data_IF_936964039706
#
_entry.id   IF_936964039706
#
_cell.length_a   1.000
_cell.length_b   1.000
_cell.length_c   1.000
_cell.angle_alpha   90.00
_cell.angle_beta   90.00
_cell.angle_gamma   90.00
#
_symmetry.space_group_name_H-M   'P 1'
#
loop_
_entity.id
_entity.type
_entity.pdbx_description
1 polymer ?
#
# COMPACT_ATOMS: atom_id res chain seq x y z
N UNK A 1 8.25 -13.30 17.12
CA UNK A 1 7.56 -11.72 16.82
C UNK A 1 8.41 -11.20 16.98
N UNK A 2 9.06 -10.52 15.58
CA UNK A 2 9.84 -9.40 15.54
C UNK A 2 9.43 -8.09 15.87
N UNK A 3 10.45 -7.60 16.99
CA UNK A 3 9.68 -6.08 17.34
C UNK A 3 10.75 -5.53 16.69
N UNK A 4 10.53 -4.91 15.65
CA UNK A 4 11.12 -3.54 14.96
C UNK A 4 11.58 -2.40 15.69
N UNK A 5 12.71 -2.27 16.17
CA UNK A 5 13.27 -1.24 16.89
C UNK A 5 12.57 0.23 16.49
N UNK A 6 12.15 0.78 15.28
CA UNK A 6 11.65 1.72 14.18
C UNK A 6 9.85 1.65 14.09
N UNK A 7 9.33 0.64 14.90
CA UNK A 7 7.78 0.86 14.51
C UNK A 7 7.32 1.52 15.18
N UNK A 8 6.12 2.22 15.03
CA UNK A 8 5.70 3.35 15.72
C UNK A 8 5.17 2.84 16.92
N UNK A 9 5.02 3.72 17.73
CA UNK A 9 3.52 3.07 19.01
C UNK A 9 2.55 3.21 18.27
N UNK A 10 1.29 2.39 18.68
CA UNK A 10 -0.08 2.68 18.31
C UNK A 10 -0.72 3.66 19.14
N UNK A 11 -0.99 4.32 18.21
CA UNK A 11 -1.87 5.99 18.79
C UNK A 11 -3.67 5.46 18.27
N UNK A 12 -4.63 6.52 18.64
CA UNK A 12 -5.64 6.49 19.04
C UNK A 12 -6.29 5.97 17.15
N UNK A 13 -5.81 6.90 16.64
CA UNK A 13 -6.37 6.84 15.14
C UNK A 13 -6.10 5.63 14.54
N UNK A 14 -4.80 4.73 15.09
CA UNK A 14 -4.94 3.46 15.08
C UNK A 14 -6.12 2.24 14.51
N UNK A 15 -7.19 2.30 15.11
CA UNK A 15 -8.49 1.93 15.10
C UNK A 15 -9.26 1.59 13.89
N UNK A 16 -9.03 2.65 12.93
CA UNK A 16 -9.14 2.73 11.52
C UNK A 16 -8.47 1.61 10.61
N UNK A 17 -7.16 1.01 11.17
CA UNK A 17 -6.61 0.08 10.33
C UNK A 17 -7.79 -0.86 10.09
N UNK A 18 -8.54 -1.25 10.91
CA UNK A 18 -9.31 -2.31 10.17
C UNK A 18 -10.18 -2.27 8.92
N UNK A 19 -10.85 -0.72 8.92
CA UNK A 19 -11.41 -0.03 7.76
C UNK A 19 -10.17 -0.13 6.37
N UNK A 20 -8.56 -0.01 6.78
CA UNK A 20 -8.48 0.09 5.58
C UNK A 20 -7.34 -1.23 4.98
N UNK A 21 -7.75 -1.47 3.44
CA UNK A 21 -7.81 -2.16 2.49
C UNK A 21 -6.31 -2.94 2.66
N UNK A 22 -6.27 -4.54 2.65
CA UNK A 22 -4.95 -5.16 3.37
C UNK A 22 -4.36 -5.21 1.94
N UNK A 23 -5.01 -5.69 1.01
CA UNK A 23 -4.87 -5.87 -0.51
C UNK A 23 -5.26 -4.30 -1.19
N UNK A 24 -4.72 -5.18 -2.58
CA UNK A 24 -4.73 -4.34 -3.65
C UNK A 24 -6.38 -4.22 -4.38
N UNK A 25 -6.72 -5.81 -4.28
CA UNK A 25 -8.17 -6.22 -4.38
C UNK A 25 -8.76 -5.25 -3.70
N UNK A 26 -8.59 -5.74 -2.57
CA UNK A 26 -9.71 -4.69 -1.58
C UNK A 26 -10.21 -3.53 -1.61
N UNK A 27 -8.99 -2.72 -2.62
CA UNK A 27 -9.10 -1.10 -2.28
C UNK A 27 -10.36 -0.96 -3.00
N UNK A 28 -11.19 0.55 -2.90
CA UNK A 28 -12.04 0.28 -3.76
C UNK A 28 -12.11 1.86 -4.53
N UNK A 29 -12.39 2.04 -5.78
CA UNK A 29 -12.20 2.96 -6.53
C UNK A 29 -10.91 3.14 -7.52
N UNK A 30 -10.22 3.64 -8.12
CA UNK A 30 -9.11 3.52 -8.59
C UNK A 30 -9.06 2.85 -9.11
N UNK A 31 -9.98 2.55 -10.55
CA UNK A 31 -9.44 0.80 -11.41
C UNK A 31 -8.29 1.35 -12.02
N UNK A 32 -8.02 2.32 -12.39
CA UNK A 32 -6.69 2.18 -13.91
C UNK A 32 -5.88 2.23 -12.77
N UNK A 33 -5.58 3.15 -11.81
CA UNK A 33 -4.40 3.12 -11.13
C UNK A 33 -4.14 1.43 -10.14
N UNK A 34 -4.94 1.32 -9.52
CA UNK A 34 -4.52 -0.15 -9.21
C UNK A 34 -4.34 -0.86 -10.33
N UNK A 35 -4.53 -1.55 -11.39
CA UNK A 35 -4.13 -1.89 -12.62
C UNK A 35 -2.65 -1.82 -12.59
N UNK A 36 -2.77 -0.54 -13.26
CA UNK A 36 -1.17 0.07 -13.66
C UNK A 36 -0.15 -0.22 -12.31
N UNK A 37 -0.27 -0.14 -10.79
CA UNK A 37 0.44 -0.34 -9.97
C UNK A 37 0.46 -2.24 -9.97
N UNK A 38 -0.59 -2.82 -10.09
CA UNK A 38 -0.39 -4.44 -9.78
C UNK A 38 0.22 -4.77 -10.92
N UNK A 39 0.52 -4.32 -12.14
CA UNK A 39 1.57 -5.00 -13.21
C UNK A 39 2.79 -4.64 -12.67
N UNK A 40 3.42 -3.26 -12.06
CA UNK A 40 4.68 -2.40 -11.25
C UNK A 40 4.92 -3.96 -9.76
N UNK A 41 4.42 -4.51 -9.44
CA UNK A 41 3.98 -4.90 -8.71
C UNK A 41 4.59 -6.35 -8.84
N UNK A 42 3.82 -7.22 -9.82
CA UNK A 42 3.74 -8.28 -9.86
C UNK A 42 5.17 -8.72 -10.98
N UNK A 43 5.72 -6.95 -11.53
CA UNK A 43 6.91 -7.48 -12.65
C UNK A 43 8.13 -7.84 -11.73
N UNK A 44 8.25 -6.53 -10.44
CA UNK A 44 9.11 -6.49 -9.32
C UNK A 44 9.41 -7.85 -9.06
N UNK A 45 8.07 -8.69 -8.33
CA UNK A 45 7.93 -10.26 -7.60
C UNK A 45 8.91 -11.05 -8.86
N UNK A 46 8.25 -10.58 -10.50
CA UNK A 46 9.16 -11.99 -11.25
C UNK A 46 10.47 -11.49 -11.31
N UNK A 47 10.97 -10.34 -10.85
CA UNK A 47 12.44 -10.08 -11.11
C UNK A 47 12.94 -10.06 -9.78
N UNK A 48 12.06 -10.90 -8.58
CA UNK A 48 13.02 -10.43 -7.33
C UNK A 48 14.03 -9.57 -6.75
N UNK A 49 13.06 -8.20 -7.50
CA UNK A 49 13.65 -7.06 -6.92
C UNK A 49 12.66 -5.80 -6.38
N UNK A 50 13.30 -5.43 -5.64
CA UNK A 50 12.51 -4.25 -4.97
C UNK A 50 12.28 -3.45 -6.01
N UNK A 51 10.47 -3.12 -6.03
CA UNK A 51 9.92 -2.06 -7.00
C UNK A 51 10.51 -0.87 -7.15
N UNK A 52 10.69 -0.23 -8.25
CA UNK A 52 11.27 0.77 -8.47
C UNK A 52 10.55 2.35 -8.29
N UNK A 53 11.05 3.59 -8.00
CA UNK A 53 10.67 4.47 -7.26
C UNK A 53 9.27 4.51 -8.24
N UNK A 54 8.30 5.40 -6.93
CA UNK A 54 7.06 5.52 -7.18
C UNK A 54 6.35 6.93 -6.78
N UNK A 55 5.48 7.57 -7.37
CA UNK A 55 5.42 8.62 -6.96
C UNK A 55 3.40 8.81 -6.72
N UNK A 56 2.94 8.98 -5.44
CA UNK A 56 1.38 9.10 -5.45
C UNK A 56 1.00 10.63 -5.60
N UNK A 57 0.00 10.93 -6.33
CA UNK A 57 -0.46 12.48 -6.83
C UNK A 57 -1.48 12.39 -6.62
N UNK A 58 -2.90 13.04 -5.89
CA UNK A 58 -3.85 13.45 -5.77
C UNK A 58 -4.34 13.89 -4.92
N UNK A 59 -5.87 14.79 -4.91
CA UNK A 59 -6.44 15.29 -3.54
C UNK A 59 -6.59 14.43 -2.28
N UNK A 60 -6.54 14.87 -0.98
CA UNK A 60 -6.01 14.51 0.38
C UNK A 60 -7.70 13.41 0.08
N UNK A 61 -7.55 11.96 0.84
CA UNK A 61 -8.62 11.29 1.16
C UNK A 61 -8.56 10.08 0.22
N UNK A 62 -8.00 9.89 -1.02
CA UNK A 62 -8.28 8.94 -1.63
C UNK A 62 -7.57 7.56 -2.03
N UNK A 63 -6.80 7.61 -0.86
CA UNK A 63 -5.58 6.40 -0.57
C UNK A 63 -4.17 7.20 -1.33
#
# INVERSE_FOLDING_TARGET
>A
MNDRLIAPDKRGEDADQSLRPQSLDEFVGQAAVRANLKVFVDAAKGRGEALDHVLFVGPPGLG
#
